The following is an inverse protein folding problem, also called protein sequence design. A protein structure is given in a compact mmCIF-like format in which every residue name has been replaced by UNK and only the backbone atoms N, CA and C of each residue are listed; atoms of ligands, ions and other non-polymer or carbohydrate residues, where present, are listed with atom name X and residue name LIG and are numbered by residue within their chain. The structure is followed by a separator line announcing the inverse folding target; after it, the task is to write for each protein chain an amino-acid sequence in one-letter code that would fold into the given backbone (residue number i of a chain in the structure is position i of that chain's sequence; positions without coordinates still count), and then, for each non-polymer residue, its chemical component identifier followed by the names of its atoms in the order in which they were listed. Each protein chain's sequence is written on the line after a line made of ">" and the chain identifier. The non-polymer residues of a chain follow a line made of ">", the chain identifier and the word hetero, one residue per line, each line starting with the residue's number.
data_IF_094916278282
#
_entry.id   IF_094916278282
#
_cell.length_a   1.000
_cell.length_b   1.000
_cell.length_c   1.000
_cell.angle_alpha   90.00
_cell.angle_beta   90.00
_cell.angle_gamma   90.00
#
_symmetry.space_group_name_H-M   'P 1'
#
loop_
_entity.id
_entity.type
_entity.pdbx_description
1 polymer ?
#
# COMPACT_ATOMS: atom_id res chain seq x y z
N UNK A 1 6.96 0.50 17.17
CA UNK A 1 5.10 0.73 16.52
C UNK A 1 5.01 0.71 18.36
N UNK A 2 4.88 -0.20 18.90
CA UNK A 2 4.43 -0.68 20.28
C UNK A 2 4.69 0.32 21.22
N UNK A 3 5.71 1.62 21.36
CA UNK A 3 5.95 2.09 22.61
C UNK A 3 5.35 3.95 22.23
N UNK A 4 5.72 4.07 20.67
CA UNK A 4 5.47 5.28 20.04
C UNK A 4 4.37 5.95 20.32
N UNK A 5 3.98 7.49 20.87
CA UNK A 5 2.82 7.58 21.13
C UNK A 5 1.93 7.78 19.44
N UNK A 6 0.59 7.83 19.18
CA UNK A 6 0.13 7.33 18.02
C UNK A 6 0.79 8.74 16.54
N UNK A 7 0.59 9.85 16.99
CA UNK A 7 0.93 10.91 16.42
C UNK A 7 2.49 11.03 16.00
N UNK A 8 3.35 10.12 16.60
CA UNK A 8 4.63 9.89 16.31
C UNK A 8 4.86 8.52 15.93
N UNK A 9 4.26 7.41 15.71
CA UNK A 9 4.09 6.55 14.93
C UNK A 9 4.42 5.88 13.73
N UNK A 10 5.30 5.90 12.64
CA UNK A 10 5.64 6.05 11.96
C UNK A 10 4.35 4.63 11.24
N UNK A 11 5.01 3.54 11.45
CA UNK A 11 4.07 2.50 11.07
C UNK A 11 2.39 2.65 11.07
N UNK A 12 1.81 3.19 11.64
CA UNK A 12 0.37 3.62 12.40
C UNK A 12 -0.01 4.72 11.71
N UNK A 13 1.09 5.78 11.40
CA UNK A 13 0.48 6.75 10.22
C UNK A 13 0.42 6.34 9.02
N UNK A 14 2.07 5.05 8.83
CA UNK A 14 1.68 5.01 7.18
C UNK A 14 0.11 3.99 7.15
N UNK A 15 0.16 3.19 8.08
CA UNK A 15 -1.33 2.82 7.59
C UNK A 15 -2.73 3.84 7.47
N UNK A 16 -2.39 4.55 8.44
CA UNK A 16 -3.65 5.03 8.22
C UNK A 16 -3.82 6.12 6.97
N UNK A 17 -2.83 6.91 6.49
CA UNK A 17 -2.32 7.33 4.84
C UNK A 17 -2.66 6.41 3.91
N UNK A 18 -2.61 5.03 4.55
CA UNK A 18 -3.07 4.26 3.18
C UNK A 18 -4.47 3.74 3.07
N UNK A 19 -5.02 3.80 4.42
CA UNK A 19 -6.28 3.69 4.53
C UNK A 19 -7.61 4.85 4.38
N UNK A 20 -6.47 5.97 4.12
CA UNK A 20 -6.82 7.54 3.99
C UNK A 20 -7.52 7.72 2.33
N UNK A 21 -6.18 7.37 1.95
CA UNK A 21 -5.97 7.17 0.74
C UNK A 21 -7.23 6.50 -0.45
N UNK A 22 -7.73 4.73 0.25
CA UNK A 22 -8.34 3.97 -0.22
C UNK A 22 -9.74 4.22 -0.02
N UNK A 23 -10.12 4.35 0.96
CA UNK A 23 -11.32 4.61 1.73
C UNK A 23 -12.35 6.12 1.39
N UNK A 24 -11.29 6.94 1.37
CA UNK A 24 -11.53 8.71 1.56
C UNK A 24 -11.00 9.20 0.35
N UNK A 25 -9.98 8.98 -0.14
CA UNK A 25 -10.23 9.59 -1.90
C UNK A 25 -10.46 8.26 -3.11
N UNK A 26 -10.36 7.05 -2.82
CA UNK A 26 -10.79 6.14 -3.73
C UNK A 26 -9.72 5.90 -4.61
N UNK A 27 -8.75 6.20 -3.62
CA UNK A 27 -7.08 5.31 -4.78
C UNK A 27 -6.97 3.65 -4.64
N UNK A 28 -7.24 3.29 -5.34
CA UNK A 28 -7.50 1.58 -5.29
C UNK A 28 -5.72 1.20 -5.19
N UNK A 29 -5.27 2.19 -5.60
CA UNK A 29 -3.61 1.31 -5.88
C UNK A 29 -2.96 1.88 -5.21
N UNK A 30 -1.97 1.41 -5.20
CA UNK A 30 -0.47 1.88 -4.07
C UNK A 30 0.73 1.27 -4.74
N UNK A 31 1.59 2.42 -5.66
CA UNK A 31 2.57 2.32 -6.02
C UNK A 31 3.84 1.85 -5.11
N UNK A 32 4.59 1.33 -5.05
CA UNK A 32 6.12 1.30 -4.38
C UNK A 32 6.99 1.78 -5.38
N UNK A 33 8.02 2.37 -5.28
CA UNK A 33 9.03 2.95 -6.64
C UNK A 33 10.35 3.28 -5.80
N UNK A 34 10.96 2.51 -5.32
CA UNK A 34 12.46 2.41 -4.61
C UNK A 34 13.40 3.23 -5.79
N UNK A 35 14.10 4.03 -5.32
CA UNK A 35 15.21 4.73 -6.23
C UNK A 35 16.66 4.14 -5.88
N UNK A 36 16.58 2.69 -5.52
CA UNK A 36 17.39 1.96 -4.98
C UNK A 36 17.11 0.38 -6.21
N UNK A 37 17.90 0.09 -7.28
CA UNK A 37 18.13 -1.12 -8.05
C UNK A 37 18.03 -2.02 -6.76
N UNK A 38 19.05 -2.56 -6.00
CA UNK A 38 18.95 -3.45 -4.94
C UNK A 38 17.50 -4.01 -4.50
N UNK A 39 16.83 -2.57 -4.39
CA UNK A 39 15.34 -2.88 -3.96
C UNK A 39 14.05 -3.54 -4.82
N UNK A 40 14.99 -4.07 -5.89
CA UNK A 40 13.99 -4.64 -7.32
C UNK A 40 12.99 -5.69 -6.71
N UNK A 41 13.49 -6.41 -5.24
CA UNK A 41 12.15 -7.26 -5.23
C UNK A 41 11.06 -6.67 -4.36
N UNK A 42 11.56 -5.62 -3.64
CA UNK A 42 10.69 -4.95 -2.45
C UNK A 42 9.23 -4.85 -3.07
N UNK A 43 8.90 -4.35 -3.88
CA UNK A 43 7.35 -4.05 -4.82
C UNK A 43 6.89 -5.61 -4.60
N UNK A 44 7.51 -6.47 -5.24
CA UNK A 44 6.61 -8.21 -5.12
C UNK A 44 7.07 -8.63 -3.48
N UNK A 45 7.82 -7.81 -3.11
CA UNK A 45 7.75 -8.78 -1.78
C UNK A 45 6.22 -8.16 -0.54
N UNK A 46 5.97 -6.95 -0.91
CA UNK A 46 5.18 -5.76 -0.77
C UNK A 46 3.68 -6.45 -1.05
N UNK A 47 3.88 -6.73 -2.79
CA UNK A 47 2.94 -7.46 -3.16
C UNK A 47 2.12 -8.68 -2.39
N UNK A 48 3.08 -9.68 -1.83
CA UNK A 48 2.27 -10.78 -1.04
C UNK A 48 2.08 -9.69 0.44
N UNK A 49 2.51 -9.45 1.58
CA UNK A 49 2.50 -9.15 2.50
C UNK A 49 1.54 -8.17 2.53
N UNK A 50 0.61 -7.60 2.14
CA UNK A 50 -0.18 -6.24 1.69
C UNK A 50 -1.51 -6.97 1.37
N UNK A 51 -1.33 -7.11 0.28
CA UNK A 51 -2.57 -8.21 -0.82
C UNK A 51 -2.92 -9.44 -0.12
N UNK A 52 -2.20 -10.31 0.06
CA UNK A 52 -2.56 -11.35 1.00
C UNK A 52 -2.98 -11.32 2.44
N UNK A 53 -2.79 -10.40 3.03
CA UNK A 53 -2.80 -10.05 4.34
C UNK A 53 -4.58 -9.27 4.79
N UNK A 54 -4.51 -8.47 3.78
CA UNK A 54 -5.51 -7.05 3.78
C UNK A 54 -6.88 -7.21 2.38
N UNK A 55 -6.25 -8.01 1.66
CA UNK A 55 -7.44 -8.44 0.45
C UNK A 55 -8.54 -9.33 0.95
N UNK A 56 -9.13 -9.08 1.96
CA UNK A 56 -10.42 -9.34 2.44
C UNK A 56 -11.43 -9.05 2.57
N UNK A 57 -12.77 -9.85 2.43
CA UNK A 57 -14.30 -9.52 1.60
C UNK A 57 -15.44 -9.46 3.39
N UNK A 58 -14.58 -10.41 4.57
CA UNK A 58 -15.26 -10.66 5.88
C UNK A 58 -14.83 -10.18 6.94
N UNK A 59 -15.22 -9.38 7.83
CA UNK A 59 -14.88 -8.69 9.30
C UNK A 59 -14.86 -9.85 10.31
N UNK A 60 -13.73 -9.53 11.22
CA UNK A 60 -13.93 -9.98 12.21
C UNK A 60 -15.05 -10.91 13.18
N UNK A 61 -16.19 -10.21 13.04
CA UNK A 61 -17.71 -10.71 13.35
C UNK A 61 -18.43 -11.53 12.69
N UNK A 62 -17.49 -11.83 11.30
CA UNK A 62 -17.84 -12.46 10.16
C UNK A 62 -18.65 -11.95 9.57
N UNK A 63 -19.37 -10.45 9.46
CA UNK A 63 -19.75 -10.09 8.20
C UNK A 63 -19.14 -9.70 7.53
N UNK A 64 -20.08 -9.37 6.26
CA UNK A 64 -19.46 -8.73 4.54
C UNK A 64 -18.82 -7.48 5.01
N UNK A 65 -17.50 -7.65 4.53
CA UNK A 65 -16.97 -6.02 4.20
C UNK A 65 -17.27 -4.70 3.21
N UNK A 66 -18.13 -3.75 4.01
CA UNK A 66 -18.84 -2.12 3.75
C UNK A 66 -18.25 -1.40 3.14
N UNK A 67 -16.61 -1.24 3.05
CA UNK A 67 -15.54 -0.29 2.60
C UNK A 67 -14.60 -1.32 1.84
N UNK A 68 -13.44 -0.49 0.91
CA UNK A 68 -12.29 -1.28 0.31
C UNK A 68 -11.66 -1.38 1.58
N UNK A 69 -10.70 -2.93 1.36
CA UNK A 69 -10.44 -3.83 1.84
C UNK A 69 -8.51 -3.36 2.05
N UNK A 70 -7.98 -3.91 1.09
CA UNK A 70 -6.52 -4.06 0.73
C UNK A 70 -6.26 -3.30 -0.54
N UNK A 71 -5.59 -2.57 -0.99
CA UNK A 71 -4.87 -2.27 -1.85
C UNK A 71 -4.49 -2.82 -3.13
N UNK A 72 -4.57 -2.52 -4.35
CA UNK A 72 -3.51 -2.83 -5.46
C UNK A 72 -2.49 -2.76 -5.16
N UNK A 73 -0.88 -3.05 -4.92
CA UNK A 73 -0.05 -3.07 -4.84
C UNK A 73 0.52 -3.12 -5.70
N UNK A 74 1.60 -2.68 -6.33
CA UNK A 74 2.84 -2.53 -7.62
C UNK A 74 3.99 -1.82 -7.97
N UNK A 75 4.91 -1.60 -8.98
CA UNK A 75 5.90 -1.09 -9.08
C UNK A 75 7.34 -1.95 -9.12
N UNK A 76 7.98 -0.58 -9.31
CA UNK A 76 9.50 -1.07 -10.08
C UNK A 76 10.25 -0.10 -9.97
N UNK A 77 12.14 0.06 -9.51
CA UNK A 77 12.08 0.57 -8.73
C UNK A 77 12.81 1.92 -10.29
N UNK A 78 13.44 2.71 -9.32
CA UNK A 78 13.62 3.96 -10.36
C UNK A 78 14.76 3.78 -10.79
N UNK A 79 15.26 4.61 -11.61
CA UNK A 79 14.72 5.52 -12.84
C UNK A 79 13.68 4.57 -14.06
N UNK A 80 13.36 3.25 -13.86
CA UNK A 80 12.99 1.83 -15.24
C UNK A 80 11.53 2.84 -14.79
N UNK A 81 10.52 2.82 -13.98
CA UNK A 81 9.39 3.37 -13.76
C UNK A 81 9.30 4.38 -14.54
N UNK A 82 10.17 5.29 -14.65
CA UNK A 82 9.51 6.42 -14.92
C UNK A 82 9.54 6.65 -16.80
N UNK A 83 10.47 5.58 -17.02
CA UNK A 83 10.25 4.98 -18.67
C UNK A 83 8.95 4.40 -18.58
N UNK A 84 8.30 3.74 -18.18
CA UNK A 84 7.65 2.90 -18.15
C UNK A 84 6.15 3.34 -18.09
N UNK A 85 5.47 3.80 -16.66
CA UNK A 85 4.19 4.27 -16.12
C UNK A 85 3.72 5.35 -15.92
N UNK A 86 5.15 6.06 -15.07
CA UNK A 86 5.22 7.78 -15.06
C UNK A 86 4.06 8.68 -15.75
N UNK A 87 3.79 8.33 -17.18
CA UNK A 87 3.10 8.81 -17.85
C UNK A 87 1.91 9.06 -17.22
N UNK A 88 1.59 7.72 -16.64
CA UNK A 88 -0.24 7.13 -16.47
C UNK A 88 -0.51 8.20 -14.85
N UNK A 89 0.97 8.14 -13.79
CA UNK A 89 0.76 8.81 -12.91
C UNK A 89 0.79 10.72 -12.44
N UNK A 90 1.07 11.45 -14.16
CA UNK A 90 1.21 12.69 -14.13
C UNK A 90 -0.40 13.15 -14.70
#
# INVERSE_FOLDING_TARGET
>A
FQTAPLARNLPALMGLIGWWHRVICKYPARAVIPYDQRLSRLPAYLQQLDMESNGKSVTLDGGAVTTPTGPLVWGEPGTNGQHAFFQLLH
#
